data_IF_484575164542
#
_entry.id   IF_484575164542
#
_cell.length_a   1.000
_cell.length_b   1.000
_cell.length_c   1.000
_cell.angle_alpha   90.00
_cell.angle_beta   90.00
_cell.angle_gamma   90.00
#
_symmetry.space_group_name_H-M   'P 1'
#
loop_
_entity.id
_entity.type
_entity.pdbx_description
1 polymer ?
#
# COMPACT_ATOMS: atom_id res chain seq x y z
N UNK A 1 5.32 -8.76 2.19
CA UNK A 1 4.18 -9.10 1.23
C UNK A 1 3.87 -8.46 0.30
N UNK A 2 4.06 -7.42 -0.09
CA UNK A 2 3.65 -6.66 -1.07
C UNK A 2 5.28 -6.54 -2.36
N UNK A 3 6.47 -6.18 -1.31
CA UNK A 3 7.86 -6.96 -2.07
C UNK A 3 8.13 -7.91 -2.26
N UNK A 4 7.04 -8.99 -1.43
CA UNK A 4 7.64 -10.67 -2.23
C UNK A 4 6.99 -10.69 -3.58
N UNK A 5 5.48 -9.86 -3.66
CA UNK A 5 5.07 -10.12 -4.97
C UNK A 5 5.26 -9.44 -5.95
N UNK A 6 6.22 -8.19 -5.76
CA UNK A 6 7.06 -7.54 -6.89
C UNK A 6 7.94 -8.56 -7.45
N UNK A 7 8.52 -8.74 -6.07
CA UNK A 7 9.48 -9.56 -6.52
C UNK A 7 9.75 -11.13 -7.41
N UNK A 8 8.40 -12.25 -7.39
CA UNK A 8 7.97 -12.78 -7.94
C UNK A 8 7.63 -12.35 -9.02
N UNK A 9 6.89 -11.01 -9.34
CA UNK A 9 6.65 -11.18 -10.86
C UNK A 9 7.86 -10.28 -11.79
N UNK A 10 8.78 -10.08 -11.17
CA UNK A 10 9.80 -9.69 -11.96
C UNK A 10 11.48 -10.59 -11.53
N UNK A 11 11.16 -11.84 -11.15
CA UNK A 11 11.92 -12.57 -11.27
C UNK A 11 12.22 -13.26 -12.45
N UNK A 12 13.43 -13.42 -13.35
CA UNK A 12 14.10 -13.51 -14.58
C UNK A 12 13.77 -12.84 -15.40
N UNK A 13 12.43 -11.78 -15.71
CA UNK A 13 12.33 -10.54 -16.32
C UNK A 13 13.35 -9.98 -16.52
N UNK A 14 13.64 -9.31 -18.11
CA UNK A 14 14.97 -8.78 -18.41
C UNK A 14 14.39 -7.50 -18.83
N UNK A 15 15.19 -6.21 -19.10
CA UNK A 15 15.15 -5.31 -19.93
C UNK A 15 14.10 -5.19 -20.81
N UNK A 16 14.02 -5.85 -22.17
CA UNK A 16 12.90 -6.12 -23.01
C UNK A 16 11.83 -6.58 -22.60
N UNK A 17 11.26 -6.94 -21.66
CA UNK A 17 9.82 -7.09 -20.63
C UNK A 17 9.47 -6.32 -19.96
N UNK A 18 10.49 -4.97 -19.63
CA UNK A 18 9.68 -3.88 -18.88
C UNK A 18 9.58 -3.07 -19.54
N UNK A 19 10.37 -2.73 -20.98
CA UNK A 19 10.29 -2.01 -22.04
C UNK A 19 9.07 -2.03 -22.32
N UNK A 20 8.63 -3.61 -22.98
CA UNK A 20 7.18 -4.20 -23.50
C UNK A 20 6.02 -3.35 -22.52
N UNK A 21 6.03 -3.51 -21.22
CA UNK A 21 5.37 -3.00 -20.40
C UNK A 21 4.92 -1.37 -19.85
N UNK A 22 6.20 -0.96 -20.54
CA UNK A 22 6.19 0.66 -20.28
C UNK A 22 6.89 1.19 -19.29
N UNK A 23 7.43 0.44 -18.71
CA UNK A 23 8.18 0.62 -17.74
C UNK A 23 9.60 0.23 -17.27
N UNK A 24 10.06 0.91 -18.24
CA UNK A 24 11.54 0.51 -18.70
C UNK A 24 12.26 1.73 -18.18
N UNK A 25 11.92 2.83 -17.80
CA UNK A 25 12.95 3.65 -16.95
C UNK A 25 13.01 2.96 -15.45
N UNK A 26 11.94 2.19 -15.15
CA UNK A 26 12.06 1.33 -13.65
C UNK A 26 13.15 0.43 -13.65
N UNK A 27 13.10 0.19 -15.17
CA UNK A 27 14.73 -1.40 -15.20
C UNK A 27 15.65 -0.43 -15.57
N UNK A 28 15.92 1.13 -15.96
CA UNK A 28 17.22 1.47 -15.89
C UNK A 28 17.56 1.54 -14.68
N UNK A 29 17.00 2.04 -13.99
CA UNK A 29 17.36 2.68 -12.17
C UNK A 29 17.69 1.28 -11.61
N UNK A 30 16.49 0.36 -11.64
CA UNK A 30 16.75 -0.91 -10.73
C UNK A 30 16.78 -1.95 -10.97
N UNK A 31 16.94 -1.90 -12.41
CA UNK A 31 16.47 -3.53 -12.81
C UNK A 31 15.31 -4.43 -12.46
N UNK A 32 15.59 -5.37 -12.31
CA UNK A 32 14.42 -6.05 -11.64
C UNK A 32 14.11 -6.49 -9.82
N UNK A 33 14.86 -5.30 -9.17
CA UNK A 33 15.02 -5.42 -7.73
C UNK A 33 13.81 -4.23 -7.55
N UNK A 34 13.73 -4.96 -6.21
CA UNK A 34 12.40 -4.40 -5.49
C UNK A 34 12.84 -2.87 -5.08
N UNK A 35 11.94 -1.24 -5.74
CA UNK A 35 12.73 -0.14 -5.05
C UNK A 35 11.17 0.55 -4.79
N UNK A 36 11.49 1.30 -3.53
CA UNK A 36 9.96 1.49 -2.80
C UNK A 36 9.41 2.79 -3.30
N UNK A 37 9.37 2.84 -4.33
CA UNK A 37 8.13 4.01 -5.30
C UNK A 37 6.92 3.92 -5.46
N UNK A 38 5.87 4.71 -5.24
CA UNK A 38 4.88 4.93 -5.79
C UNK A 38 4.85 4.26 -7.48
N UNK A 39 3.39 3.63 -7.73
CA UNK A 39 3.32 3.83 -9.28
C UNK A 39 4.00 4.57 -10.39
N UNK A 40 3.63 6.05 -9.70
CA UNK A 40 4.63 7.31 -10.70
C UNK A 40 5.82 7.03 -10.58
N UNK A 41 6.69 6.11 -9.74
CA UNK A 41 8.20 6.43 -9.74
C UNK A 41 8.68 7.42 -8.49
N UNK A 42 7.66 7.96 -7.81
CA UNK A 42 8.32 9.29 -6.67
C UNK A 42 8.65 8.37 -5.56
N UNK A 43 9.79 7.80 -4.90
CA UNK A 43 10.75 7.46 -3.56
C UNK A 43 9.55 7.66 -2.65
N UNK A 44 9.34 6.69 -1.41
CA UNK A 44 9.05 6.77 -0.20
C UNK A 44 9.83 7.63 0.44
N UNK A 45 9.27 8.63 0.98
CA UNK A 45 9.94 9.42 2.28
C UNK A 45 8.73 9.35 3.54
N UNK A 46 9.69 9.95 4.50
CA UNK A 46 9.23 10.17 6.07
C UNK A 46 8.15 11.23 5.84
N UNK A 47 8.00 12.17 4.92
CA UNK A 47 7.09 13.04 4.77
C UNK A 47 5.82 12.31 4.49
N UNK A 48 5.34 10.85 4.21
CA UNK A 48 4.09 10.64 4.34
C UNK A 48 3.90 9.75 5.51
N UNK A 49 4.66 9.88 6.39
CA UNK A 49 4.44 9.69 8.33
C UNK A 49 3.80 11.25 9.09
N UNK A 50 2.58 10.90 9.02
CA UNK A 50 2.35 12.07 10.20
C UNK A 50 2.62 11.50 11.53
N UNK A 51 2.32 12.63 12.50
CA UNK A 51 2.64 11.92 13.91
C UNK A 51 2.92 13.03 14.86
N UNK A 52 1.93 13.46 15.46
CA UNK A 52 1.99 14.81 16.28
C UNK A 52 1.78 14.67 17.50
N UNK A 53 1.97 13.16 18.17
CA UNK A 53 2.00 12.95 19.88
C UNK A 53 0.32 13.71 20.26
N UNK A 54 -0.64 13.66 19.53
CA UNK A 54 -1.69 13.91 19.70
C UNK A 54 -2.72 12.90 19.57
N UNK A 55 -3.11 11.64 20.20
CA UNK A 55 -3.95 10.66 20.34
C UNK A 55 -5.13 10.63 19.55
N UNK A 56 -5.72 11.94 19.45
CA UNK A 56 -6.69 12.47 18.15
C UNK A 56 -6.74 12.44 17.03
N UNK A 57 -5.17 13.56 16.91
CA UNK A 57 -5.33 13.50 15.95
C UNK A 57 -4.70 12.29 14.70
N UNK A 58 -3.46 11.40 15.66
CA UNK A 58 -2.93 10.39 14.91
C UNK A 58 -4.26 9.46 14.46
N UNK A 59 -5.03 9.52 15.57
CA UNK A 59 -6.09 8.25 15.03
C UNK A 59 -6.95 8.67 13.96
N UNK A 60 -6.94 9.68 13.76
CA UNK A 60 -7.60 10.50 12.42
C UNK A 60 -6.94 9.57 11.00
N UNK A 61 -5.62 10.44 11.19
CA UNK A 61 -4.39 9.76 10.30
C UNK A 61 -4.83 8.78 10.06
N UNK A 62 -4.55 7.78 10.80
CA UNK A 62 -4.28 6.41 10.61
C UNK A 62 -5.85 5.70 10.16
N UNK A 63 -6.90 5.77 11.20
CA UNK A 63 -8.08 5.80 9.93
C UNK A 63 -8.65 6.65 8.43
N UNK A 64 -7.97 7.16 8.50
CA UNK A 64 -7.86 8.14 6.77
C UNK A 64 -6.90 7.28 5.88
N UNK A 65 -6.35 6.67 6.28
CA UNK A 65 -4.43 5.87 5.92
C UNK A 65 -5.51 4.75 5.67
N UNK A 66 -6.13 3.92 6.50
CA UNK A 66 -6.68 2.56 6.38
C UNK A 66 -7.86 2.83 5.00
N UNK A 67 -8.30 3.69 4.79
CA UNK A 67 -9.12 3.79 3.58
C UNK A 67 -8.73 4.04 2.33
N UNK A 68 -7.81 4.77 2.43
CA UNK A 68 -6.80 5.36 1.11
C UNK A 68 -5.83 4.03 0.44
N UNK A 69 -5.67 3.13 1.78
CA UNK A 69 -5.02 1.59 1.24
C UNK A 69 -5.77 0.91 0.99
N UNK A 70 -7.16 0.42 1.82
CA UNK A 70 -8.10 -0.05 1.12
C UNK A 70 -8.60 0.29 -0.03
N UNK A 71 -9.26 1.81 -0.82
CA UNK A 71 -9.39 2.17 -2.00
C UNK A 71 -8.05 1.81 -3.11
N UNK A 72 -7.02 2.09 -2.46
CA UNK A 72 -6.12 0.94 -3.38
C UNK A 72 -5.56 0.00 -4.12
N UNK A 73 -6.13 -1.30 -3.17
CA UNK A 73 -6.50 -2.49 -3.60
C UNK A 73 -7.72 -2.83 -3.76
N UNK A 74 -8.79 -2.04 -3.91
CA UNK A 74 -9.95 -2.18 -5.12
C UNK A 74 -9.48 -1.73 -5.96
N UNK A 75 -8.83 -0.91 -6.34
CA UNK A 75 -8.32 -0.53 -7.77
C UNK A 75 -7.59 -1.32 -8.55
N UNK A 76 -6.55 -1.79 -7.29
CA UNK A 76 -5.70 -2.96 -8.30
C UNK A 76 -6.65 -4.44 -8.31
N UNK A 77 -7.46 -4.68 -7.95
CA UNK A 77 -8.28 -5.87 -7.78
C UNK A 77 -9.00 -5.36 -9.04
N UNK A 78 -9.42 -4.03 -10.00
CA UNK A 78 -10.24 -3.71 -10.69
C UNK A 78 -9.43 -4.51 -12.48
N UNK A 79 -7.89 -4.08 -12.12
CA UNK A 79 -7.46 -4.52 -13.44
C UNK A 79 -6.06 -5.76 -12.51
N UNK A 80 -6.31 -6.33 -11.91
CA UNK A 80 -5.48 -7.67 -12.10
C UNK A 80 -6.68 -8.93 -12.01
N UNK A 81 -5.62 -9.74 -13.00
CA UNK A 81 -6.71 -10.78 -13.78
C UNK A 81 -5.49 -12.04 -12.79
N UNK A 82 -4.61 -12.00 -12.43
CA UNK A 82 -4.01 -12.99 -12.12
C UNK A 82 -4.81 -13.55 -9.86
N UNK A 83 -4.61 -14.71 -10.43
CA UNK A 83 -5.29 -15.37 -8.95
C UNK A 83 -4.28 -15.30 -7.73
N UNK A 84 -3.32 -15.95 -7.91
CA UNK A 84 -2.00 -15.36 -7.12
C UNK A 84 -1.31 -14.24 -6.53
N UNK A 85 -1.94 -13.01 -7.82
CA UNK A 85 -1.49 -11.58 -7.20
C UNK A 85 -2.74 -10.98 -6.32
N UNK A 86 -3.95 -11.66 -6.67
CA UNK A 86 -5.68 -11.16 -6.47
C UNK A 86 -5.59 -11.40 -5.32
N UNK A 87 -5.17 -12.71 -4.97
CA UNK A 87 -5.85 -13.36 -3.41
C UNK A 87 -5.11 -12.79 -2.07
N UNK A 88 -4.06 -12.48 -2.58
CA UNK A 88 -3.54 -11.53 -1.38
C UNK A 88 -3.28 -10.17 -1.37
N UNK A 89 -3.80 -9.36 -2.29
CA UNK A 89 -4.63 -8.05 -2.58
C UNK A 89 -5.73 -8.54 -1.55
N UNK A 90 -7.20 -9.19 -1.78
CA UNK A 90 -8.06 -9.79 -0.92
C UNK A 90 -7.50 -9.81 0.36
N UNK A 91 -6.74 -10.29 0.67
CA UNK A 91 -6.46 -10.49 2.00
C UNK A 91 -5.69 -9.34 2.82
N UNK A 92 -4.88 -8.81 1.97
CA UNK A 92 -4.35 -6.98 2.72
C UNK A 92 -5.71 -6.40 2.74
N UNK A 93 -6.59 -6.14 2.14
CA UNK A 93 -7.53 -5.26 1.78
C UNK A 93 -8.57 -5.82 2.91
N UNK A 94 -8.81 -7.18 3.68
CA UNK A 94 -9.76 -7.25 4.30
C UNK A 94 -8.57 -6.87 5.56
N UNK A 95 -7.29 -6.65 5.72
CA UNK A 95 -6.99 -6.17 6.75
C UNK A 95 -7.01 -5.10 7.26
N UNK A 96 -7.10 -4.02 6.22
CA UNK A 96 -7.48 -2.50 6.01
C UNK A 96 -8.75 -2.10 6.82
N UNK A 97 -10.00 -3.18 6.86
CA UNK A 97 -11.09 -3.07 7.12
C UNK A 97 -11.05 -3.32 8.80
N UNK A 98 -10.59 -4.40 8.96
CA UNK A 98 -10.19 -4.53 10.61
C UNK A 98 -9.32 -3.47 11.03
N UNK A 99 -8.51 -2.80 10.42
CA UNK A 99 -7.40 -2.21 11.24
C UNK A 99 -8.42 -1.11 11.15
N UNK A 100 -9.17 0.19 10.30
CA UNK A 100 -9.93 0.72 10.34
C UNK A 100 -11.16 0.16 11.09
N UNK A 101 -11.79 -1.11 11.74
CA UNK A 101 -12.78 -0.94 12.43
C UNK A 101 -11.94 -0.66 14.39
N UNK A 102 -10.79 -1.59 14.39
CA UNK A 102 -9.92 -1.06 15.22
C UNK A 102 -9.40 0.01 15.78
N UNK A 103 -9.31 0.82 14.67
CA UNK A 103 -8.93 1.93 15.07
C UNK A 103 -10.14 3.42 15.07
N UNK A 104 -11.18 2.48 14.66
CA UNK A 104 -12.67 3.42 14.96
C UNK A 104 -13.33 2.81 16.96
N UNK A 105 -12.59 2.19 17.00
CA UNK A 105 -12.86 1.33 18.88
C UNK A 105 -11.73 2.31 19.82
N UNK A 106 -10.87 2.47 19.18
CA UNK A 106 -9.70 3.31 19.86
C UNK A 106 -9.86 4.77 20.21
N UNK A 107 -10.94 5.22 18.71
CA UNK A 107 -11.21 6.83 18.51
C UNK A 107 -12.67 6.65 19.69
N UNK A 108 -13.37 5.95 19.36
CA UNK A 108 -14.63 6.01 20.91
C UNK A 108 -14.15 6.44 22.41
N UNK A 109 -12.97 5.57 22.70
CA UNK A 109 -12.59 5.20 23.84
C UNK A 109 -11.84 7.10 23.90
N UNK A 110 -11.15 7.56 23.42
CA UNK A 110 -10.37 8.32 23.46
C UNK A 110 -11.34 9.67 23.78
N UNK A 111 -12.33 9.39 22.54
CA UNK A 111 -13.50 10.93 22.89
C UNK A 111 -14.30 10.69 24.17
N UNK A 112 -14.20 9.29 24.70
CA UNK A 112 -15.51 9.06 25.21
C UNK A 112 -14.33 9.59 27.34
N UNK A 113 -13.04 10.28 27.01
CA UNK A 113 -12.26 10.36 28.02
C UNK A 113 -12.11 12.12 27.92
N UNK A 114 -12.62 12.85 27.15
CA UNK A 114 -12.77 14.27 26.78
C UNK A 114 -13.82 14.90 27.33
N UNK A 115 -14.86 13.70 27.30
CA UNK A 115 -15.94 14.65 28.59
C UNK A 115 -15.71 14.61 29.89
#
# INVERSE_FOLDING_TARGET
>A
MIGSIVSQLTTGEGAKSFDRYGVGAYYMDHANAVYPSNAGGVPFTAAYIQSKADPLADIHEDLAAEQKARATYDNILRVCDDPDVSNVIKFLREREVVHFQRFGEVLDILQSQIK
#
